data_IF_213138944437
#
_entry.id   IF_213138944437
#
_cell.length_a   1.000
_cell.length_b   1.000
_cell.length_c   1.000
_cell.angle_alpha   90.00
_cell.angle_beta   90.00
_cell.angle_gamma   90.00
#
_symmetry.space_group_name_H-M   'P 1'
#
loop_
_entity.id
_entity.type
_entity.pdbx_description
1 polymer ?
#
# COMPACT_ATOMS: atom_id res chain seq x y z
N UNK A 1 10.15 -20.58 -20.88
CA UNK A 1 9.81 -19.88 -19.10
C UNK A 1 8.62 -20.88 -19.06
N UNK A 2 8.50 -21.78 -18.33
CA UNK A 2 7.11 -22.36 -17.79
C UNK A 2 6.04 -21.62 -17.63
N UNK A 3 4.68 -22.01 -17.85
CA UNK A 3 3.53 -21.04 -17.96
C UNK A 3 3.21 -20.24 -16.29
N UNK A 4 3.90 -21.12 -14.89
CA UNK A 4 4.11 -20.58 -14.16
C UNK A 4 4.74 -19.79 -13.57
N UNK A 5 5.97 -19.65 -14.20
CA UNK A 5 7.16 -18.38 -13.92
C UNK A 5 6.54 -17.04 -14.50
N UNK A 6 6.10 -17.06 -15.72
CA UNK A 6 5.00 -15.98 -15.88
C UNK A 6 3.91 -15.65 -15.35
N UNK A 7 2.96 -16.31 -14.74
CA UNK A 7 2.24 -16.42 -14.05
C UNK A 7 2.53 -15.41 -12.68
N UNK A 8 3.45 -15.96 -12.31
CA UNK A 8 3.96 -15.26 -10.82
C UNK A 8 4.52 -13.94 -11.20
N UNK A 9 5.55 -13.60 -12.50
CA UNK A 9 5.45 -12.90 -12.49
C UNK A 9 4.94 -11.64 -12.50
N UNK A 10 3.61 -12.12 -13.29
CA UNK A 10 2.45 -11.10 -13.45
C UNK A 10 2.30 -10.72 -12.59
N UNK A 11 1.59 -11.83 -11.45
CA UNK A 11 0.75 -11.43 -10.04
C UNK A 11 2.28 -10.44 -9.15
N UNK A 12 3.47 -10.73 -9.30
CA UNK A 12 3.87 -9.90 -8.44
C UNK A 12 4.12 -8.22 -9.36
N UNK A 13 4.75 -8.11 -10.48
CA UNK A 13 4.06 -6.75 -11.15
C UNK A 13 2.78 -6.09 -10.76
N UNK A 14 1.67 -6.89 -11.14
CA UNK A 14 0.34 -6.42 -10.73
C UNK A 14 0.49 -6.23 -9.15
N UNK A 15 0.79 -6.83 -7.78
CA UNK A 15 0.93 -6.70 -7.21
C UNK A 15 1.57 -5.29 -6.35
N UNK A 16 2.26 -4.97 -6.98
CA UNK A 16 3.54 -3.84 -6.62
C UNK A 16 2.71 -2.53 -7.57
N UNK A 17 1.59 -2.86 -8.47
CA UNK A 17 1.21 -1.37 -9.18
C UNK A 17 -0.04 -1.11 -8.05
N UNK A 18 -0.40 -2.83 -7.75
CA UNK A 18 -1.89 -2.15 -7.03
C UNK A 18 -1.43 -1.62 -5.48
N UNK A 19 -0.65 -1.86 -5.04
CA UNK A 19 -0.12 -1.76 -3.73
C UNK A 19 0.58 -0.56 -3.75
N UNK A 20 1.24 0.52 -5.00
CA UNK A 20 1.67 1.81 -5.03
C UNK A 20 0.22 2.72 -5.21
N UNK A 21 -0.82 2.54 -6.06
CA UNK A 21 -1.93 2.77 -6.19
C UNK A 21 -3.04 2.93 -5.13
N UNK A 22 -3.02 1.87 -3.99
CA UNK A 22 -3.72 2.13 -2.68
C UNK A 22 -2.98 2.78 -1.83
N UNK A 23 -1.96 2.89 -1.69
CA UNK A 23 -1.13 3.97 -1.12
C UNK A 23 -1.58 5.29 -1.39
N UNK A 24 -0.84 5.41 -2.84
CA UNK A 24 -1.23 6.58 -3.22
C UNK A 24 -3.05 7.18 -2.34
N UNK A 25 -4.13 6.20 -2.65
CA UNK A 25 -5.28 6.16 -2.37
C UNK A 25 -5.13 6.80 -1.22
N UNK A 26 -4.49 6.24 0.13
CA UNK A 26 -4.90 5.89 1.45
C UNK A 26 -4.09 8.02 1.55
N UNK A 27 -2.95 8.09 0.92
CA UNK A 27 -2.25 9.20 1.69
C UNK A 27 -2.95 10.40 1.04
N UNK A 28 -3.44 10.67 -0.27
CA UNK A 28 -4.56 11.23 -0.76
C UNK A 28 -5.82 11.44 0.04
N UNK A 29 -6.28 10.98 0.51
CA UNK A 29 -7.42 10.51 1.27
C UNK A 29 -7.42 11.18 2.82
N UNK A 30 -5.77 10.95 3.36
CA UNK A 30 -5.46 11.58 4.68
C UNK A 30 -5.21 12.86 4.32
N UNK A 31 -4.63 13.37 3.71
CA UNK A 31 -4.63 14.54 3.03
C UNK A 31 -5.93 15.40 3.20
N UNK A 32 -7.39 14.87 2.23
CA UNK A 32 -8.51 15.33 2.13
C UNK A 32 -8.90 15.98 3.80
N UNK A 33 -8.79 14.51 4.24
CA UNK A 33 -9.32 14.49 5.74
C UNK A 33 -8.53 15.90 7.10
N UNK A 34 -7.23 15.24 7.23
CA UNK A 34 -6.36 16.52 7.62
C UNK A 34 -6.95 18.26 6.84
N UNK A 35 -6.69 18.13 5.95
CA UNK A 35 -7.23 19.68 5.32
C UNK A 35 -8.64 19.97 5.76
N UNK A 36 -9.73 18.81 5.78
CA UNK A 36 -11.06 19.40 6.16
C UNK A 36 -11.19 19.44 7.57
N UNK A 37 -10.07 18.60 8.84
CA UNK A 37 -10.48 18.69 10.11
C UNK A 37 -9.25 19.97 10.88
N UNK A 38 -8.49 20.90 9.90
CA UNK A 38 -7.65 21.58 10.41
C UNK A 38 -6.51 20.86 11.46
N UNK A 39 -6.44 19.94 11.00
CA UNK A 39 -5.36 19.27 12.11
C UNK A 39 -3.90 19.86 11.23
N UNK A 40 -2.87 20.50 12.40
CA UNK A 40 -1.84 20.98 12.00
C UNK A 40 -0.21 19.68 12.06
N UNK A 41 -0.85 18.51 12.45
CA UNK A 41 0.13 17.58 12.38
C UNK A 41 -0.68 16.18 12.31
N UNK A 42 -0.56 15.73 11.21
CA UNK A 42 -1.00 13.87 11.33
C UNK A 42 0.09 12.91 10.54
N UNK A 43 0.49 11.86 11.58
CA UNK A 43 1.32 11.05 11.39
C UNK A 43 0.32 9.68 11.10
N UNK A 44 0.68 8.75 9.49
CA UNK A 44 0.36 8.01 8.90
C UNK A 44 1.30 6.40 9.36
N UNK A 45 0.36 5.84 10.07
CA UNK A 45 1.26 4.73 10.61
C UNK A 45 1.18 3.41 10.27
N UNK A 46 1.43 2.41 9.79
CA UNK A 46 0.99 0.99 9.92
C UNK A 46 1.71 -0.18 10.89
N UNK A 47 1.09 -0.12 11.46
CA UNK A 47 1.21 -1.77 12.96
C UNK A 47 2.79 -0.78 13.63
N UNK A 48 2.25 0.49 13.99
CA UNK A 48 3.14 1.27 14.72
C UNK A 48 4.05 1.91 14.04
N UNK A 49 4.82 1.66 12.66
CA UNK A 49 5.20 1.95 12.08
C UNK A 49 4.94 3.04 11.54
N UNK A 50 5.87 4.24 11.70
CA UNK A 50 5.57 5.81 10.67
C UNK A 50 5.89 5.92 8.98
N UNK A 51 4.90 5.79 8.03
CA UNK A 51 5.42 5.87 6.80
C UNK A 51 5.19 6.96 6.17
N UNK A 52 4.21 7.94 6.77
CA UNK A 52 3.77 9.21 6.02
C UNK A 52 3.35 9.92 6.86
N UNK A 53 4.34 11.42 6.63
CA UNK A 53 3.95 12.78 7.50
C UNK A 53 3.09 13.66 7.00
N UNK A 54 2.26 14.54 7.34
CA UNK A 54 1.43 15.56 7.13
C UNK A 54 1.60 17.11 7.83
N UNK A 55 2.44 17.66 7.61
CA UNK A 55 2.28 19.14 8.43
C UNK A 55 1.48 20.21 7.92
N UNK A 56 0.86 21.20 8.35
CA UNK A 56 0.35 22.01 8.06
C UNK A 56 0.84 23.54 9.21
N UNK A 57 1.74 24.01 8.01
CA UNK A 57 2.42 25.40 9.00
C UNK A 57 2.32 26.21 8.17
N UNK A 58 1.57 27.39 8.79
CA UNK A 58 1.16 29.02 8.20
C UNK A 58 0.78 29.03 6.97
N UNK A 59 -0.48 27.75 6.54
CA UNK A 59 -1.14 27.58 5.12
C UNK A 59 -0.72 27.00 4.22
N UNK A 60 0.57 26.17 4.58
CA UNK A 60 1.12 25.09 3.66
C UNK A 60 1.16 23.98 4.27
N UNK A 61 0.75 23.28 3.11
CA UNK A 61 0.56 21.51 3.86
C UNK A 61 1.62 21.14 2.79
N UNK A 62 2.52 20.38 4.17
CA UNK A 62 3.49 19.63 3.72
C UNK A 62 3.50 18.08 3.90
N UNK A 63 4.06 17.43 2.86
CA UNK A 63 4.09 15.90 3.08
C UNK A 63 5.22 15.35 3.36
N UNK A 64 5.82 14.92 3.76
CA UNK A 64 6.89 13.77 4.12
C UNK A 64 7.15 12.46 4.41
N UNK A 65 7.35 11.57 3.21
CA UNK A 65 7.69 10.27 3.39
C UNK A 65 8.30 9.94 4.37
N UNK A 66 8.58 8.70 4.97
CA UNK A 66 9.14 8.04 5.57
C UNK A 66 9.81 6.75 4.74
N UNK A 67 10.93 6.91 3.98
CA UNK A 67 11.37 6.18 2.73
C UNK A 67 11.50 4.75 3.52
N UNK A 68 12.37 4.10 4.71
CA UNK A 68 11.66 3.13 5.49
C UNK A 68 10.59 2.62 5.80
N UNK A 69 10.00 3.71 6.30
CA UNK A 69 8.35 2.71 6.90
C UNK A 69 7.53 2.74 5.82
N UNK A 70 7.78 3.77 4.51
CA UNK A 70 6.44 3.35 3.47
C UNK A 70 7.36 2.08 2.45
N UNK A 71 8.54 1.99 2.19
CA UNK A 71 9.06 0.97 1.75
C UNK A 71 8.51 -0.18 2.34
N UNK A 72 8.81 -0.61 3.99
CA UNK A 72 8.48 -1.70 4.61
C UNK A 72 6.69 -1.77 4.38
N UNK A 73 6.01 -0.62 4.48
CA UNK A 73 4.51 -0.78 4.22
C UNK A 73 4.39 -1.40 2.72
N UNK A 74 4.88 -1.03 1.82
CA UNK A 74 4.67 -1.48 0.45
C UNK A 74 4.72 -2.18 0.14
N UNK A 75 6.22 -3.04 0.72
CA UNK A 75 6.22 -4.87 0.64
C UNK A 75 5.53 -5.92 1.57
N UNK A 76 5.29 -5.28 2.50
CA UNK A 76 3.91 -5.77 3.24
C UNK A 76 2.44 -6.03 1.97
N UNK A 77 2.19 -4.58 1.88
CA UNK A 77 0.74 -4.87 1.12
C UNK A 77 1.32 -5.59 -0.05
N UNK A 78 2.44 -5.65 -0.66
CA UNK A 78 2.28 -6.47 -1.85
C UNK A 78 2.62 -8.03 -1.94
N UNK A 79 3.26 -8.03 -0.63
CA UNK A 79 3.53 -9.84 -0.10
C UNK A 79 1.64 -10.08 -0.02
N UNK A 80 1.16 -9.30 0.69
CA UNK A 80 0.09 -9.49 1.92
C UNK A 80 -1.23 -9.66 0.13
N UNK A 81 -1.26 -8.93 -0.75
CA UNK A 81 -1.68 -9.28 -2.58
C UNK A 81 -1.45 -10.82 -2.86
N UNK A 82 0.03 -10.55 -2.99
CA UNK A 82 0.63 -12.33 -3.61
C UNK A 82 -0.08 -13.27 -2.58
N UNK A 83 0.35 -13.50 -1.30
CA UNK A 83 -0.11 -14.40 -0.60
C UNK A 83 -1.99 -14.60 -0.93
N UNK A 84 -2.77 -13.53 -0.86
CA UNK A 84 -3.92 -13.73 -1.39
C UNK A 84 -4.85 -13.90 -2.78
N UNK A 85 -3.61 -13.80 -3.65
CA UNK A 85 -3.98 -14.20 -4.84
C UNK A 85 -3.01 -15.99 -5.62
N UNK A 86 -2.40 -16.21 -4.45
CA UNK A 86 -2.08 -17.74 -4.44
C UNK A 86 -2.87 -18.43 -3.69
N UNK A 87 -3.55 -18.11 -2.79
CA UNK A 87 -4.79 -18.91 -1.72
C UNK A 87 -5.89 -18.40 -2.72
N UNK A 88 -5.99 -17.73 -3.24
CA UNK A 88 -7.12 -17.52 -4.70
C UNK A 88 -7.17 -18.97 -5.52
N UNK A 89 -5.95 -18.81 -5.86
CA UNK A 89 -5.32 -19.96 -6.77
C UNK A 89 -5.76 -21.18 -6.20
N UNK A 90 -5.17 -21.42 -5.02
CA UNK A 90 -5.41 -22.62 -4.02
C UNK A 90 -6.57 -23.26 -3.94
N UNK A 91 -7.60 -22.14 -3.80
CA UNK A 91 -8.89 -22.47 -3.22
C UNK A 91 -9.81 -22.61 -5.07
N UNK A 92 -9.23 -21.85 -5.64
CA UNK A 92 -10.12 -22.41 -6.87
C UNK A 92 -9.86 -23.74 -7.46
N UNK A 93 -8.37 -24.17 -7.90
CA UNK A 93 -8.15 -24.75 -7.93
C UNK A 93 -8.66 -26.22 -7.60
N UNK A 94 -8.78 -26.30 -6.32
CA UNK A 94 -9.43 -27.48 -5.13
C UNK A 94 -10.12 -27.47 -5.33
N UNK A 95 -11.45 -26.43 -5.64
CA UNK A 95 -13.03 -26.55 -5.77
C UNK A 95 -13.65 -27.07 -6.92
N UNK A 96 -12.62 -27.63 -7.83
CA UNK A 96 -13.03 -28.13 -9.35
C UNK A 96 -12.85 -29.72 -9.35
N UNK A 97 -12.73 -30.25 -8.27
CA UNK A 97 -12.61 -31.79 -8.01
C UNK A 97 -13.37 -32.11 -6.80
#
# INVERSE_FOLDING_TARGET
MSKTAVRLTIEVVGGLIVSAGLLSLIISSTYAYVHASGVTHYTLNLLGMPFFHIRHVAGHFSGQTDAMGMGVVWLVATVGILVLGELRHRLVTHRWL
#
